data_IF_898802966375
#
_entry.id   IF_898802966375
#
_cell.length_a   1.000
_cell.length_b   1.000
_cell.length_c   1.000
_cell.angle_alpha   90.00
_cell.angle_beta   90.00
_cell.angle_gamma   90.00
#
_symmetry.space_group_name_H-M   'P 1'
#
loop_
_entity.id
_entity.type
_entity.pdbx_description
1 polymer ?
#
# COMPACT_ATOMS: atom_id res chain seq x y z
N UNK A 1 -8.18 -16.37 -8.15
CA UNK A 1 -6.58 -15.98 -8.66
C UNK A 1 -5.50 -15.58 -7.84
N UNK A 2 -4.91 -16.23 -7.09
CA UNK A 2 -4.04 -15.82 -6.29
C UNK A 2 -2.97 -14.75 -6.62
N UNK A 3 -3.19 -13.65 -6.23
CA UNK A 3 -2.29 -12.28 -6.37
C UNK A 3 -0.63 -12.39 -5.97
N UNK A 4 -0.30 -13.01 -6.34
CA UNK A 4 1.14 -13.06 -6.02
C UNK A 4 2.13 -11.80 -5.78
N UNK A 5 1.69 -11.41 -4.22
CA UNK A 5 2.61 -10.43 -4.05
C UNK A 5 3.67 -10.46 -3.67
N UNK A 6 4.54 -9.67 -4.15
CA UNK A 6 6.43 -9.22 -3.92
C UNK A 6 6.12 -9.14 -2.23
N UNK A 7 7.62 -9.46 -1.57
CA UNK A 7 7.55 -8.97 -0.36
C UNK A 7 7.85 -7.36 -0.08
N UNK A 8 8.30 -6.54 -1.28
CA UNK A 8 7.45 -5.24 -0.65
C UNK A 8 6.19 -5.00 -0.77
N UNK A 9 5.21 -5.34 -1.87
CA UNK A 9 4.15 -5.22 -1.84
C UNK A 9 2.96 -5.79 -0.16
N UNK A 10 3.45 -6.69 0.12
CA UNK A 10 3.29 -7.04 1.32
C UNK A 10 3.42 -6.43 2.21
N UNK A 11 4.94 -5.99 2.66
CA UNK A 11 5.16 -5.17 3.70
C UNK A 11 4.32 -3.59 3.14
N UNK A 12 3.74 -3.18 2.61
CA UNK A 12 3.41 -2.32 2.25
C UNK A 12 1.95 -2.16 2.76
N UNK A 13 1.71 -3.77 2.21
CA UNK A 13 -0.10 -3.70 2.17
C UNK A 13 -0.59 -4.38 3.98
N UNK A 14 0.50 -4.51 4.33
CA UNK A 14 0.67 -4.90 6.01
C UNK A 14 0.13 -3.93 6.55
N UNK A 15 0.90 -2.59 6.19
CA UNK A 15 0.50 -1.02 6.83
C UNK A 15 -1.07 -0.46 6.54
N UNK A 16 -1.24 -0.38 5.18
CA UNK A 16 -2.17 0.01 4.59
C UNK A 16 -3.92 -0.71 4.93
N UNK A 17 -3.22 -1.73 4.84
CA UNK A 17 -4.53 -3.29 4.94
C UNK A 17 -5.25 -2.82 6.60
N UNK A 18 -4.37 -2.47 7.74
CA UNK A 18 -4.38 -2.09 8.71
C UNK A 18 -5.40 -0.43 9.09
N UNK A 19 -5.51 0.04 7.93
CA UNK A 19 -5.87 1.60 7.86
C UNK A 19 -5.06 2.72 7.86
N UNK A 20 -3.81 2.57 8.34
CA UNK A 20 -3.17 3.34 8.05
C UNK A 20 -2.62 3.94 6.55
N UNK A 21 -2.22 5.19 6.33
CA UNK A 21 -2.04 6.31 5.03
C UNK A 21 -0.61 6.41 4.99
N UNK A 22 -0.24 6.12 3.48
CA UNK A 22 1.19 6.12 3.41
C UNK A 22 0.69 7.46 2.83
N UNK A 23 1.73 8.79 3.10
CA UNK A 23 1.63 9.81 2.87
C UNK A 23 3.31 9.62 1.32
N UNK A 24 3.33 10.94 0.86
CA UNK A 24 5.06 11.40 -0.06
C UNK A 24 5.70 11.60 0.45
N UNK A 25 6.89 10.97 0.83
CA UNK A 25 7.81 11.65 1.39
C UNK A 25 8.74 12.23 0.17
N UNK A 26 9.94 12.83 0.31
CA UNK A 26 10.91 13.50 -0.60
C UNK A 26 11.20 11.94 -1.72
N UNK A 27 11.18 12.91 -2.87
CA UNK A 27 11.22 11.92 -4.09
C UNK A 27 10.14 11.06 -4.16
N UNK A 28 10.60 9.84 -4.90
CA UNK A 28 9.52 8.54 -5.17
C UNK A 28 9.71 7.57 -3.62
N UNK A 29 9.74 8.33 -2.63
CA UNK A 29 9.35 8.00 -1.72
C UNK A 29 8.05 8.10 -0.83
N UNK A 30 7.57 6.86 -0.20
CA UNK A 30 6.70 6.75 0.56
C UNK A 30 6.31 6.90 2.14
N UNK A 31 5.75 7.29 3.02
CA UNK A 31 6.64 7.54 4.27
C UNK A 31 4.71 6.89 5.05
N UNK A 32 4.74 6.38 6.61
CA UNK A 32 3.90 5.94 6.99
C UNK A 32 4.20 7.10 8.73
N UNK A 33 3.73 7.74 8.97
CA UNK A 33 4.35 8.30 10.55
C UNK A 33 5.66 8.55 10.49
N UNK A 34 5.76 9.35 9.12
CA UNK A 34 7.30 9.99 8.95
C UNK A 34 8.16 8.82 8.95
N UNK A 35 8.32 7.51 8.66
CA UNK A 35 8.84 6.53 8.40
C UNK A 35 8.91 5.97 7.01
N UNK A 36 10.02 5.60 5.80
CA UNK A 36 9.79 5.26 4.70
C UNK A 36 9.20 4.04 5.20
N UNK A 37 8.46 3.90 3.75
CA UNK A 37 8.02 2.08 3.86
C UNK A 37 8.20 1.83 2.80
N UNK A 38 8.23 2.21 1.43
CA UNK A 38 8.10 1.65 0.07
C UNK A 38 8.36 3.12 -0.65
N UNK A 39 8.27 3.39 -2.07
CA UNK A 39 8.31 4.12 -3.31
C UNK A 39 6.96 3.96 -3.72
N UNK A 40 6.92 5.01 -4.42
CA UNK A 40 5.73 5.20 -5.61
C UNK A 40 5.23 4.30 -6.31
N UNK A 41 6.28 3.20 -7.11
CA UNK A 41 6.42 2.57 -7.96
C UNK A 41 5.80 1.37 -7.22
N UNK A 42 6.04 0.69 -6.18
CA UNK A 42 5.29 -0.33 -5.14
C UNK A 42 4.18 0.20 -5.21
N UNK A 43 3.33 1.51 -4.70
CA UNK A 43 1.73 1.49 -4.95
C UNK A 43 1.32 1.49 -6.33
N UNK A 44 1.80 2.04 -6.94
CA UNK A 44 1.16 1.66 -8.73
C UNK A 44 0.97 0.70 -8.76
N UNK A 45 1.94 -0.52 -8.82
CA UNK A 45 2.03 -1.65 -8.39
C UNK A 45 0.50 -2.76 -7.87
N UNK A 46 0.71 -2.10 -6.65
CA UNK A 46 -0.86 -2.16 -6.18
C UNK A 46 -1.97 -2.11 -6.47
N UNK A 47 -2.33 -0.72 -6.97
CA UNK A 47 -3.24 0.25 -7.29
C UNK A 47 -3.80 -0.37 -8.65
N UNK A 48 -2.93 -0.60 -9.79
CA UNK A 48 -3.01 -1.67 -10.91
C UNK A 48 -3.83 -2.87 -10.83
N UNK A 49 -3.69 -3.26 -9.06
CA UNK A 49 -4.04 -4.60 -8.56
C UNK A 49 -5.03 -4.39 -8.30
N UNK A 50 -6.01 -3.62 -8.39
CA UNK A 50 -7.06 -2.47 -7.43
C UNK A 50 -7.17 -2.84 -5.82
N UNK A 51 -6.04 -3.17 -4.70
CA UNK A 51 -5.19 -3.23 -3.45
C UNK A 51 -4.96 -2.05 -3.18
N UNK A 52 -4.87 -0.81 -3.34
CA UNK A 52 -4.78 0.28 -3.10
C UNK A 52 -5.48 1.69 -3.76
N UNK A 53 -5.60 2.45 -3.24
CA UNK A 53 -6.03 3.81 -4.19
C UNK A 53 -5.59 5.31 -3.29
N UNK A 54 -5.03 6.23 -4.50
CA UNK A 54 -4.62 7.33 -3.99
C UNK A 54 -5.63 8.39 -4.06
N UNK A 55 -6.00 9.34 -3.08
CA UNK A 55 -6.86 10.36 -2.51
C UNK A 55 -6.01 12.13 -3.23
N UNK A 56 -6.79 13.08 -3.28
CA UNK A 56 -6.84 14.15 -3.74
C UNK A 56 -5.46 15.02 -2.68
N UNK A 57 -5.61 14.63 -1.70
CA UNK A 57 -3.90 14.48 -1.00
C UNK A 57 -2.83 13.85 -1.58
N UNK A 58 -2.55 13.09 -2.32
CA UNK A 58 -1.59 12.11 -2.78
C UNK A 58 -1.36 11.19 -1.69
N UNK A 59 -2.29 10.97 -0.57
CA UNK A 59 -2.30 10.08 0.07
C UNK A 59 -2.49 8.52 -0.80
N UNK A 60 -2.16 7.30 0.30
CA UNK A 60 -2.09 6.15 -0.30
C UNK A 60 -3.07 5.24 0.60
N UNK A 61 -3.99 4.85 0.39
CA UNK A 61 -5.02 3.76 1.45
C UNK A 61 -5.17 2.10 0.58
N UNK A 62 -5.47 1.50 1.66
CA UNK A 62 -6.16 0.16 1.62
C UNK A 62 -7.36 0.37 0.49
N UNK A 63 -7.79 -0.24 -0.46
CA UNK A 63 -9.19 -0.22 -1.04
C UNK A 63 -9.84 -1.66 -0.29
N UNK A 64 -11.16 -1.85 -0.57
CA UNK A 64 -11.94 -3.13 0.47
C UNK A 64 -11.05 -4.05 -0.02
N UNK A 65 -11.18 -4.65 -1.14
CA UNK A 65 -9.96 -5.77 -1.98
C UNK A 65 -8.54 -5.96 -1.12
N UNK A 66 -8.12 -4.58 -1.08
CA UNK A 66 -6.76 -4.40 -0.39
C UNK A 66 -6.85 -4.84 1.15
N UNK A 67 -7.59 -4.55 1.80
CA UNK A 67 -7.97 -4.24 3.34
C UNK A 67 -8.11 -6.25 3.29
N UNK A 68 -8.81 -6.62 2.44
CA UNK A 68 -9.66 -8.22 2.34
C UNK A 68 -8.17 -9.22 2.19
N UNK A 69 -7.23 -8.46 1.05
CA UNK A 69 -6.14 -9.69 0.85
C UNK A 69 -5.12 -9.43 2.00
N UNK A 70 -5.25 -8.30 2.71
CA UNK A 70 -4.33 -8.34 3.78
C UNK A 70 -4.58 -9.25 5.07
N UNK A 71 -5.61 -9.06 5.34
CA UNK A 71 -6.53 -9.94 6.17
C UNK A 71 -6.24 -11.49 5.90
N UNK A 72 -7.10 -12.12 4.67
CA UNK A 72 -6.54 -13.36 4.18
C UNK A 72 -5.20 -13.57 4.29
N UNK A 73 -4.19 -12.67 4.11
CA UNK A 73 -2.66 -13.12 4.29
C UNK A 73 -2.05 -13.37 5.66
N UNK A 74 -2.77 -12.51 6.88
CA UNK A 74 -2.29 -12.75 7.86
C UNK A 74 -1.33 -11.24 8.35
N UNK A 75 -1.69 -9.95 7.98
CA UNK A 75 -0.42 -8.98 7.73
C UNK A 75 -0.47 -7.96 8.81
#
# INVERSE_FOLDING_TARGET
MATKLTQAQMRVLKWIGKGWEAQPGAGSSLVVNGQRICNTDTMMALYRQGLAAQDDKRCWHATESGKTIARELGL
#
